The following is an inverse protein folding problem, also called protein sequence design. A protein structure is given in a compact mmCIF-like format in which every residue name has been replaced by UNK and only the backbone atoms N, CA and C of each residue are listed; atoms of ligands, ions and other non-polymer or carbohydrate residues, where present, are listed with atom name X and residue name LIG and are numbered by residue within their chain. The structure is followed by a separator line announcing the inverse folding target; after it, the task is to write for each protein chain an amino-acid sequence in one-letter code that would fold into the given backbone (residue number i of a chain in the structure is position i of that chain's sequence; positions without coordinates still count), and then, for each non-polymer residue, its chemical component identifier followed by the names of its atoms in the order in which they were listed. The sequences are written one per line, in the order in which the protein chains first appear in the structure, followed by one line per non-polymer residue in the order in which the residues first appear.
data_IF_858536726803
#
_entry.id   IF_858536726803
#
_cell.length_a   1.000
_cell.length_b   1.000
_cell.length_c   1.000
_cell.angle_alpha   90.00
_cell.angle_beta   90.00
_cell.angle_gamma   90.00
#
_symmetry.space_group_name_H-M   'P 1'
#
loop_
_entity.id
_entity.type
_entity.pdbx_description
1 polymer ?
#
# COMPACT_ATOMS: atom_id res chain seq x y z
N UNK A 1 -12.75 -15.79 6.88
CA UNK A 1 -12.28 -15.56 5.87
C UNK A 1 -11.85 -13.75 6.19
N UNK A 2 -10.75 -13.42 5.84
CA UNK A 2 -10.37 -11.85 6.31
C UNK A 2 -8.95 -11.45 5.60
N UNK A 3 -8.68 -10.38 5.10
CA UNK A 3 -7.69 -10.09 4.75
C UNK A 3 -6.37 -10.47 5.81
N UNK A 4 -5.27 -11.00 5.80
CA UNK A 4 -4.13 -11.38 6.51
C UNK A 4 -3.13 -11.22 6.57
N UNK A 5 -2.78 -10.50 5.16
CA UNK A 5 -1.50 -9.81 4.91
C UNK A 5 -1.42 -9.02 3.33
N UNK A 6 -1.06 -8.39 3.87
CA UNK A 6 -1.01 -6.89 2.70
C UNK A 6 0.54 -6.88 2.24
N UNK A 7 1.34 -6.93 1.26
CA UNK A 7 2.58 -6.93 0.63
C UNK A 7 2.11 -5.68 -0.37
N UNK A 8 3.28 -4.29 -0.39
CA UNK A 8 2.98 -3.61 -1.05
C UNK A 8 4.60 -2.98 -1.19
N UNK A 9 4.96 -2.89 -2.97
CA UNK A 9 6.23 -2.67 -3.63
C UNK A 9 6.13 -1.60 -4.34
N UNK A 10 6.96 -0.32 -4.24
CA UNK A 10 7.20 0.94 -5.43
C UNK A 10 5.56 1.61 -4.98
N UNK A 11 4.54 1.60 -4.04
CA UNK A 11 3.48 2.27 -4.09
C UNK A 11 3.87 3.75 -2.93
N UNK A 12 3.62 4.33 -3.28
CA UNK A 12 3.42 5.66 -2.79
C UNK A 12 5.00 6.11 -1.89
N UNK A 13 5.12 5.89 -0.58
CA UNK A 13 6.41 5.88 0.32
C UNK A 13 6.64 4.51 0.75
N UNK A 14 6.50 3.36 0.32
CA UNK A 14 7.39 2.35 0.39
C UNK A 14 7.98 2.12 -0.83
N UNK A 15 8.86 1.76 -0.72
CA UNK A 15 10.40 1.56 -1.81
C UNK A 15 10.23 -0.24 -1.82
N UNK A 16 10.57 -0.58 -2.93
CA UNK A 16 10.88 -1.97 -2.58
C UNK A 16 12.21 -2.31 -2.14
N UNK A 17 12.42 -3.45 -1.34
CA UNK A 17 13.39 -3.86 -1.08
C UNK A 17 14.37 -4.52 -1.54
N UNK A 18 15.75 -4.91 -1.16
CA UNK A 18 16.96 -5.71 -1.77
C UNK A 18 15.98 -7.14 -1.81
N UNK A 19 16.70 -7.31 -2.85
CA UNK A 19 16.65 -8.84 -4.39
C UNK A 19 14.82 -8.70 -3.95
N UNK A 20 14.08 -7.94 -4.83
CA UNK A 20 12.69 -7.87 -4.87
C UNK A 20 12.28 -7.87 -3.67
N UNK A 21 12.21 -7.38 -2.47
CA UNK A 21 11.28 -7.69 -1.01
C UNK A 21 10.04 -6.72 -1.13
N UNK A 22 9.13 -6.71 -0.86
CA UNK A 22 8.00 -5.68 -0.45
C UNK A 22 8.82 -4.43 0.69
N UNK A 23 8.56 -3.50 0.27
CA UNK A 23 8.55 -2.06 0.77
C UNK A 23 7.98 -2.07 2.22
N UNK A 24 6.72 -3.10 2.46
CA UNK A 24 6.20 -2.99 3.55
C UNK A 24 5.39 -4.67 3.45
N UNK A 25 5.60 -5.50 4.58
CA UNK A 25 4.51 -6.24 5.00
C UNK A 25 3.75 -6.21 6.31
N UNK A 26 2.11 -5.83 5.46
CA UNK A 26 1.45 -5.94 7.12
C UNK A 26 0.72 -7.41 7.58
N UNK A 27 0.80 -7.51 8.40
CA UNK A 27 0.26 -8.89 9.49
C UNK A 27 -1.03 -8.11 9.67
N UNK A 28 -2.53 -8.58 9.52
CA UNK A 28 -3.93 -8.27 9.79
C UNK A 28 -3.90 -9.58 11.19
N UNK A 29 -5.06 -8.95 11.93
CA UNK A 29 -5.58 -9.97 12.67
C UNK A 29 -6.84 -10.05 12.29
N UNK A 30 -7.75 -11.28 12.70
CA UNK A 30 -9.09 -11.32 13.01
C UNK A 30 -10.00 -10.51 13.42
N UNK A 31 -10.93 -9.22 13.41
CA UNK A 31 -11.27 -8.57 13.62
C UNK A 31 -11.23 -7.24 13.57
N UNK A 32 -10.81 -6.14 14.55
CA UNK A 32 -10.50 -5.39 14.54
C UNK A 32 -8.67 -4.54 14.48
N UNK A 33 -8.30 -4.45 13.79
CA UNK A 33 -6.98 -3.80 13.28
C UNK A 33 -6.97 -2.00 13.90
N UNK A 34 -6.04 -1.84 14.31
CA UNK A 34 -6.04 -0.38 14.44
C UNK A 34 -4.15 0.05 13.63
N UNK A 35 -4.28 0.91 12.91
CA UNK A 35 -3.26 1.01 12.39
C UNK A 35 -3.01 2.80 13.19
N UNK A 36 -1.86 2.72 13.86
CA UNK A 36 -1.44 4.32 14.81
C UNK A 36 0.01 4.68 14.19
N UNK A 37 0.58 5.83 14.21
CA UNK A 37 1.68 6.47 14.03
C UNK A 37 1.10 8.02 13.46
N UNK A 38 2.39 8.72 13.83
CA UNK A 38 2.65 9.95 13.05
C UNK A 38 2.10 10.99 11.79
N UNK A 39 1.41 11.74 11.64
CA UNK A 39 1.12 12.33 10.19
C UNK A 39 1.94 11.72 8.59
N UNK A 40 1.68 11.12 7.91
CA UNK A 40 2.14 11.18 6.57
C UNK A 40 3.06 9.93 7.17
N UNK A 41 2.88 8.81 8.18
CA UNK A 41 3.84 7.70 8.27
C UNK A 41 3.47 6.97 7.33
N UNK A 42 2.35 6.90 6.49
CA UNK A 42 2.38 5.90 5.42
C UNK A 42 0.78 4.78 6.25
N UNK A 43 -0.05 5.20 7.05
CA UNK A 43 -1.34 4.93 7.44
C UNK A 43 -2.00 4.58 6.24
N UNK A 44 -2.60 5.76 5.80
CA UNK A 44 -3.06 6.37 4.22
C UNK A 44 -3.11 5.02 3.04
N UNK A 45 -1.63 5.11 2.91
CA UNK A 45 -1.34 4.24 1.67
C UNK A 45 -1.54 3.23 1.89
N UNK A 46 -1.38 1.94 3.49
CA UNK A 46 -1.89 0.92 3.79
C UNK A 46 -2.99 0.57 3.33
N UNK A 47 -3.95 2.06 3.75
CA UNK A 47 -5.47 1.63 3.62
C UNK A 47 -6.07 1.79 2.01
N UNK A 48 -5.58 2.33 1.12
CA UNK A 48 -6.03 2.86 -0.08
C UNK A 48 -5.23 1.39 -0.91
N UNK A 49 -4.42 0.97 -1.01
CA UNK A 49 -3.95 0.14 -1.49
C UNK A 49 -4.57 -1.31 -1.14
N UNK A 50 -5.29 -1.64 0.22
CA UNK A 50 -6.08 -2.37 0.59
C UNK A 50 -7.59 -2.35 -0.30
N UNK A 51 -7.94 -0.90 -0.89
CA UNK A 51 -9.45 -0.06 -1.51
C UNK A 51 -9.03 -1.05 -3.06
N UNK A 52 -7.86 -0.81 -3.14
CA UNK A 52 -7.12 -1.06 -4.72
C UNK A 52 -7.74 -2.77 -4.82
N UNK A 53 -7.07 -3.43 -4.25
CA UNK A 53 -7.01 -5.14 -3.94
C UNK A 53 -8.73 -5.17 -4.12
N UNK A 54 -9.35 -4.65 -2.91
CA UNK A 54 -10.74 -5.40 -2.90
C UNK A 54 -11.69 -4.76 -3.67
N UNK A 55 -11.25 -3.28 -4.31
CA UNK A 55 -12.62 -2.90 -5.08
C UNK A 55 -13.55 -2.47 -4.67
N UNK A 56 -13.56 -2.10 -3.57
CA UNK A 56 -14.22 -1.38 -2.28
C UNK A 56 -14.74 -0.62 -2.88
N UNK A 57 -15.37 0.13 -3.54
CA UNK A 57 -16.02 1.84 -3.71
C UNK A 57 -17.00 1.63 -2.83
N UNK A 58 -16.59 2.69 -1.41
CA UNK A 58 -17.10 3.49 -1.19
C UNK A 58 -17.19 4.79 -1.10
N UNK A 59 -18.17 5.15 -2.40
CA UNK A 59 -18.16 6.47 -2.51
C UNK A 59 -17.20 7.51 -4.02
N UNK A 60 -16.34 6.79 -3.57
CA UNK A 60 -15.47 7.36 -4.77
C UNK A 60 -14.54 6.78 -5.67
N UNK A 61 -14.02 6.89 -6.55
CA UNK A 61 -13.82 6.34 -8.11
C UNK A 61 -12.07 5.82 -7.49
N UNK A 62 -11.63 4.66 -7.22
CA UNK A 62 -9.68 4.76 -7.13
C UNK A 62 -9.69 4.47 -8.71
N UNK A 63 -8.74 5.82 -8.74
CA UNK A 63 -8.25 5.47 -9.82
C UNK A 63 -6.39 5.58 -9.63
N UNK A 64 -5.92 4.68 -10.26
CA UNK A 64 -4.34 5.23 -10.44
C UNK A 64 -4.27 6.78 -10.90
N UNK A 65 -3.25 7.01 -9.86
CA UNK A 65 -2.83 8.32 -10.07
C UNK A 65 -0.78 8.03 -10.19
N UNK A 66 -0.38 8.99 -10.57
CA UNK A 66 1.38 8.95 -11.32
C UNK A 66 1.73 9.16 -9.85
N UNK A 67 0.82 10.12 -8.73
CA UNK A 67 1.64 10.15 -6.90
C UNK A 67 1.68 8.75 -6.09
N UNK A 68 1.05 7.18 -6.72
CA UNK A 68 1.00 5.93 -6.08
C UNK A 68 1.93 5.34 -6.60
N UNK A 69 2.71 5.60 -7.57
CA UNK A 69 4.03 5.21 -7.68
C UNK A 69 5.08 5.71 -6.48
N UNK A 70 6.05 5.30 -6.43
CA UNK A 70 7.33 5.06 -4.58
C UNK A 70 8.04 6.28 -5.77
N UNK A 71 8.66 7.89 -5.29
CA UNK A 71 8.73 9.00 -5.88
C UNK A 71 10.15 9.06 -4.40
N UNK A 72 11.43 8.64 -5.07
CA UNK A 72 12.75 8.92 -4.38
C UNK A 72 13.33 10.85 -4.05
N UNK A 73 14.40 10.84 -3.10
CA UNK A 73 14.55 12.10 -2.04
C UNK A 73 14.86 13.29 -4.08
N UNK A 74 15.01 12.58 -4.89
CA UNK A 74 15.87 13.17 -6.16
C UNK A 74 14.79 13.60 -7.48
N UNK A 75 13.28 13.15 -6.72
CA UNK A 75 12.17 12.78 -7.85
C UNK A 75 12.27 12.35 -8.83
N UNK A 76 12.24 11.38 -8.62
CA UNK A 76 12.56 9.94 -9.82
C UNK A 76 11.37 9.12 -9.19
N UNK A 77 10.22 8.77 -10.36
CA UNK A 77 9.44 7.90 -10.04
C UNK A 77 9.65 6.31 -10.41
N UNK A 78 9.17 5.75 -10.28
CA UNK A 78 8.95 4.36 -10.45
C UNK A 78 7.65 4.08 -11.46
N UNK A 79 8.25 3.00 -12.30
CA UNK A 79 7.34 2.81 -13.39
C UNK A 79 6.47 2.06 -13.56
N UNK A 80 6.50 0.98 -12.18
CA UNK A 80 5.83 0.09 -11.67
C UNK A 80 5.42 0.12 -10.40
N UNK A 81 4.10 -0.55 -9.91
CA UNK A 81 4.57 -0.61 -8.27
C UNK A 81 3.59 -2.14 -8.09
N UNK A 82 3.41 -3.13 -7.48
CA UNK A 82 2.94 -3.98 -7.35
C UNK A 82 2.09 -3.86 -5.73
N UNK A 83 0.93 -4.53 -5.60
CA UNK A 83 -0.43 -4.24 -4.27
C UNK A 83 -0.03 -6.04 -4.48
N UNK A 84 0.13 -6.76 -3.27
CA UNK A 84 -0.83 -8.25 -3.37
C UNK A 84 -1.41 -7.96 -1.94
N UNK A 85 -2.04 -9.21 -1.70
CA UNK A 85 -2.86 -9.21 -0.50
C UNK A 85 -3.24 -10.94 -0.47
N UNK A 86 -3.45 -11.65 0.40
CA UNK A 86 -4.13 -12.43 1.30
C UNK A 86 -4.87 -12.64 2.13
N UNK A 87 -6.07 -13.38 1.57
CA UNK A 87 -7.44 -13.03 2.23
C UNK A 87 -7.87 -14.59 2.32
#
# INVERSE_FOLDING_TARGET
MYLSKLRLWNFRKYCDGDGNKPGVEVHFHEGLNVLIGENDSGKTAIIDAIRYVLRTQSGEYIQFDDKDFYQDEHGNRKDEFKIESCI
#
